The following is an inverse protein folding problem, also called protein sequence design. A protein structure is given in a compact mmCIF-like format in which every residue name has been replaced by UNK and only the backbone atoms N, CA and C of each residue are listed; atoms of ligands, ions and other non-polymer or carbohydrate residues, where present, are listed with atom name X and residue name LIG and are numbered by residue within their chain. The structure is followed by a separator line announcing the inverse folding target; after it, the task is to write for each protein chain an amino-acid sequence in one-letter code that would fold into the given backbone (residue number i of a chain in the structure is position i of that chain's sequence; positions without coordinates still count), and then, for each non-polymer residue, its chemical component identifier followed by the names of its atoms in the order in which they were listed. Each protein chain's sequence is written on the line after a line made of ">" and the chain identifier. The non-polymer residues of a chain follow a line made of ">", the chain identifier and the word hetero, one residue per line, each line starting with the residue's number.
data_IF_765747802800
#
_entry.id   IF_765747802800
#
_cell.length_a   1.000
_cell.length_b   1.000
_cell.length_c   1.000
_cell.angle_alpha   90.00
_cell.angle_beta   90.00
_cell.angle_gamma   90.00
#
_symmetry.space_group_name_H-M   'P 1'
#
loop_
_entity.id
_entity.type
_entity.pdbx_description
1 polymer ?
#
# COMPACT_ATOMS: atom_id res chain seq x y z
N UNK A 1 -9.15 -7.48 -32.41
CA UNK A 1 -8.39 -8.47 -31.77
C UNK A 1 -9.01 -9.96 -30.74
N UNK A 2 -10.22 -10.12 -31.35
CA UNK A 2 -10.84 -11.44 -31.12
C UNK A 2 -10.96 -12.09 -29.80
N UNK A 3 -10.11 -10.92 -28.59
CA UNK A 3 -10.27 -11.89 -27.40
C UNK A 3 -11.76 -10.81 -26.35
N UNK A 4 -12.43 -11.48 -25.64
CA UNK A 4 -13.39 -10.86 -24.79
C UNK A 4 -12.74 -10.09 -23.78
N UNK A 5 -13.56 -9.36 -23.69
CA UNK A 5 -13.06 -7.60 -23.15
C UNK A 5 -13.68 -8.14 -21.21
N UNK A 6 -14.91 -8.49 -21.45
CA UNK A 6 -15.41 -8.95 -20.29
C UNK A 6 -14.72 -9.96 -19.36
N UNK A 7 -14.18 -10.80 -20.13
CA UNK A 7 -13.28 -12.16 -19.90
C UNK A 7 -12.31 -11.41 -19.11
N UNK A 8 -11.53 -10.61 -20.15
CA UNK A 8 -9.94 -9.59 -19.96
C UNK A 8 -10.70 -9.06 -18.43
N UNK A 9 -11.16 -8.30 -18.45
CA UNK A 9 -11.42 -7.61 -17.01
C UNK A 9 -11.65 -8.20 -15.32
N UNK A 10 -12.30 -8.83 -15.69
CA UNK A 10 -12.24 -10.08 -14.62
C UNK A 10 -11.10 -10.92 -14.39
N UNK A 11 -9.97 -11.50 -15.59
CA UNK A 11 -9.12 -11.74 -15.39
C UNK A 11 -8.08 -10.96 -14.88
N UNK A 12 -7.90 -9.38 -15.08
CA UNK A 12 -7.15 -8.68 -15.01
C UNK A 12 -7.75 -8.19 -13.83
N UNK A 13 -9.01 -8.15 -12.85
CA UNK A 13 -9.23 -7.74 -11.61
C UNK A 13 -8.26 -8.84 -10.58
N UNK A 14 -8.04 -10.22 -10.81
CA UNK A 14 -7.02 -11.07 -10.20
C UNK A 14 -5.43 -10.09 -9.91
N UNK A 15 -5.40 -10.08 -10.94
CA UNK A 15 -3.49 -9.16 -10.94
C UNK A 15 -3.59 -7.66 -10.61
N UNK A 16 -4.55 -6.95 -10.48
CA UNK A 16 -4.33 -6.19 -9.68
C UNK A 16 -4.91 -5.87 -8.50
N UNK A 17 -5.72 -6.48 -8.11
CA UNK A 17 -6.16 -6.49 -6.24
C UNK A 17 -4.97 -7.36 -5.76
N UNK A 18 -4.23 -8.74 -6.25
CA UNK A 18 -3.28 -9.49 -5.97
C UNK A 18 -2.20 -8.70 -5.33
N UNK A 19 -1.40 -7.22 -6.52
CA UNK A 19 -0.42 -6.47 -6.48
C UNK A 19 -1.18 -5.62 -5.61
N UNK A 20 -2.33 -5.09 -5.66
CA UNK A 20 -2.88 -4.16 -4.69
C UNK A 20 -2.19 -4.21 -3.13
N UNK A 21 -3.15 -5.58 -2.80
CA UNK A 21 -3.36 -6.38 -1.30
C UNK A 21 -1.86 -6.86 -1.08
N UNK A 22 -1.15 -7.33 -1.42
CA UNK A 22 0.24 -7.85 -1.60
C UNK A 22 0.68 -6.56 -1.13
N UNK A 23 1.44 -5.33 -2.25
CA UNK A 23 2.05 -4.50 -1.71
C UNK A 23 1.67 -3.53 -0.76
N UNK A 24 0.31 -3.77 -0.48
CA UNK A 24 0.07 -2.72 0.80
C UNK A 24 0.15 -4.01 2.20
N UNK A 25 0.12 -5.22 2.39
CA UNK A 25 0.52 -5.92 3.16
C UNK A 25 1.92 -5.80 3.72
N UNK A 26 2.87 -6.06 2.53
CA UNK A 26 4.44 -5.45 2.80
C UNK A 26 4.92 -4.38 3.32
N UNK A 27 4.10 -3.35 2.74
CA UNK A 27 4.27 -1.93 3.21
C UNK A 27 3.98 -1.91 4.56
N UNK A 28 2.89 -2.44 5.16
CA UNK A 28 2.32 -2.91 6.50
C UNK A 28 2.85 -3.11 7.24
N UNK A 29 3.63 -4.29 7.04
CA UNK A 29 4.93 -5.19 7.66
C UNK A 29 5.91 -3.94 7.92
N UNK A 30 6.97 -3.60 6.86
CA UNK A 30 7.88 -2.80 6.86
C UNK A 30 7.91 -1.42 7.99
N UNK A 31 6.19 -0.80 7.70
CA UNK A 31 5.97 0.61 8.23
C UNK A 31 5.50 0.36 9.40
N UNK A 32 4.80 -0.91 10.03
CA UNK A 32 4.62 -1.08 11.60
C UNK A 32 5.69 -1.15 12.40
N UNK A 33 6.56 -1.93 11.59
CA UNK A 33 7.79 -1.91 12.71
C UNK A 33 8.50 -1.45 12.42
N UNK A 34 8.52 -0.86 11.27
CA UNK A 34 9.67 0.74 11.71
C UNK A 34 9.43 1.67 12.59
N UNK A 35 7.64 2.00 12.21
CA UNK A 35 7.04 3.16 13.32
C UNK A 35 6.93 2.55 14.67
N UNK A 36 6.76 1.66 15.07
CA UNK A 36 6.84 0.85 15.89
C UNK A 36 7.81 1.04 16.94
N UNK A 37 9.12 0.94 16.49
CA UNK A 37 10.47 0.92 16.40
C UNK A 37 10.90 2.58 17.30
N UNK A 38 10.65 3.38 15.84
CA UNK A 38 10.98 4.99 16.13
C UNK A 38 10.13 5.31 17.27
N UNK A 39 8.45 5.07 17.49
CA UNK A 39 7.52 5.78 19.03
C UNK A 39 8.19 5.22 19.95
N UNK A 40 8.36 3.83 20.01
CA UNK A 40 8.50 3.18 21.18
C UNK A 40 9.72 4.10 21.72
N UNK A 41 11.23 3.60 21.13
CA UNK A 41 12.24 3.93 21.72
C UNK A 41 12.61 5.83 21.78
N UNK A 42 11.85 6.25 21.02
CA UNK A 42 12.05 7.77 20.93
C UNK A 42 13.55 8.35 21.02
N UNK A 43 13.52 9.80 21.61
CA UNK A 43 14.61 10.27 21.43
C UNK A 43 15.06 10.17 20.44
N UNK A 44 17.21 9.82 20.18
CA UNK A 44 17.81 9.89 19.15
C UNK A 44 17.26 8.99 18.57
N UNK A 45 17.05 7.76 18.39
CA UNK A 45 16.43 6.43 17.47
C UNK A 45 15.46 6.62 16.78
N UNK A 46 14.60 7.66 17.83
CA UNK A 46 13.30 8.57 16.86
C UNK A 46 13.95 9.54 15.67
N UNK A 47 14.55 9.98 15.97
CA UNK A 47 14.75 11.51 15.55
C UNK A 47 15.86 10.82 14.27
N UNK A 48 16.70 9.97 14.28
CA UNK A 48 16.89 9.38 13.07
C UNK A 48 16.80 8.58 12.01
N UNK A 49 15.47 7.86 12.55
CA UNK A 49 14.65 6.97 11.79
C UNK A 49 13.54 7.76 11.44
N UNK A 50 13.02 9.11 11.68
CA UNK A 50 12.47 9.46 11.06
C UNK A 50 12.91 10.81 10.40
N UNK A 51 14.37 11.04 10.36
CA UNK A 51 14.68 11.67 9.37
C UNK A 51 15.10 11.57 7.78
N UNK A 52 15.18 9.81 7.84
CA UNK A 52 15.17 8.72 6.79
C UNK A 52 13.97 8.89 5.97
N UNK A 53 12.83 8.89 7.10
CA UNK A 53 11.50 8.82 6.88
C UNK A 53 11.15 10.21 5.95
N UNK A 54 11.83 11.17 6.15
CA UNK A 54 11.29 12.75 5.97
C UNK A 54 12.14 12.72 4.90
N UNK A 55 13.51 12.24 4.36
CA UNK A 55 14.22 11.85 3.05
C UNK A 55 13.43 11.16 2.03
N UNK A 56 12.82 10.31 2.02
CA UNK A 56 11.72 9.56 1.29
C UNK A 56 10.71 10.12 0.82
N UNK A 57 9.92 10.56 2.02
CA UNK A 57 8.28 11.62 1.75
C UNK A 57 8.57 12.55 0.85
N UNK A 58 10.17 13.32 1.00
CA UNK A 58 10.35 14.56 -0.11
C UNK A 58 10.15 14.18 -1.41
N UNK A 59 10.18 12.69 -1.94
CA UNK A 59 10.75 12.82 -3.02
C UNK A 59 9.04 12.44 -4.04
N UNK A 60 8.79 12.95 -4.78
CA UNK A 60 7.42 12.62 -6.08
C UNK A 60 7.86 11.11 -5.70
N UNK A 61 6.19 10.75 -4.81
CA UNK A 61 6.13 9.13 -5.31
C UNK A 61 6.34 8.39 -6.03
N UNK A 62 5.78 8.96 -7.48
CA UNK A 62 5.72 8.07 -8.63
C UNK A 62 7.31 8.07 -9.50
N UNK A 63 7.89 8.94 -8.95
CA UNK A 63 9.18 9.09 -9.93
C UNK A 63 10.13 8.44 -9.28
N UNK A 64 9.74 8.14 -7.60
CA UNK A 64 10.50 6.97 -7.13
C UNK A 64 10.10 5.44 -7.56
N UNK A 65 8.95 5.55 -7.75
CA UNK A 65 8.22 4.23 -8.18
C UNK A 65 8.83 3.77 -9.33
N UNK A 66 9.06 4.76 -10.81
CA UNK A 66 9.21 4.60 -11.77
C UNK A 66 10.93 4.51 -12.18
N UNK A 67 11.40 4.64 -11.21
CA UNK A 67 13.12 4.72 -11.36
C UNK A 67 13.39 3.22 -10.81
N UNK A 68 13.08 2.80 -9.69
CA UNK A 68 12.76 1.54 -8.81
C UNK A 68 12.76 0.53 -10.12
N UNK A 69 11.33 0.58 -10.57
CA UNK A 69 10.98 -0.61 -11.63
C UNK A 69 11.96 -0.26 -12.43
N UNK A 70 12.46 0.68 -13.49
CA UNK A 70 13.58 0.80 -14.64
C UNK A 70 14.92 0.28 -14.18
N UNK A 71 15.58 0.56 -12.76
CA UNK A 71 16.72 -0.05 -12.36
C UNK A 71 16.36 -1.38 -12.27
N UNK A 72 15.19 -2.30 -11.74
CA UNK A 72 15.36 -3.65 -11.14
C UNK A 72 14.78 -4.35 -13.00
N UNK A 73 14.39 -3.52 -13.80
CA UNK A 73 13.60 -4.34 -14.64
C UNK A 73 15.50 -4.31 -15.96
N UNK A 74 16.40 -3.31 -15.87
CA UNK A 74 17.76 -3.43 -16.39
C UNK A 74 18.83 -4.88 -15.93
N UNK A 75 18.35 -4.83 -14.65
CA UNK A 75 19.10 -6.32 -13.99
C UNK A 75 17.73 -7.58 -14.44
N UNK A 76 18.93 -8.65 -14.92
CA UNK A 76 19.05 -9.75 -15.15
C UNK A 76 18.78 -10.92 -13.84
N UNK A 77 17.75 -10.33 -13.03
CA UNK A 77 17.81 -10.96 -12.03
C UNK A 77 16.28 -13.03 -11.90
N UNK A 78 15.76 -12.19 -13.11
CA UNK A 78 15.22 -13.47 -13.37
C UNK A 78 14.95 -13.95 -15.21
N UNK A 79 15.05 -15.18 -15.16
CA UNK A 79 15.07 -15.77 -16.73
C UNK A 79 13.72 -15.30 -17.22
N UNK A 80 12.33 -15.87 -16.54
CA UNK A 80 10.89 -14.90 -16.72
C UNK A 80 10.75 -14.18 -16.83
N UNK A 81 10.61 -13.01 -18.22
CA UNK A 81 9.86 -12.00 -17.95
C UNK A 81 8.62 -11.38 -17.24
N UNK A 82 8.37 -12.18 -17.23
CA UNK A 82 6.35 -12.37 -16.48
C UNK A 82 6.85 -12.09 -14.85
N UNK A 83 8.03 -12.87 -14.05
CA UNK A 83 8.19 -13.04 -12.86
C UNK A 83 8.50 -11.45 -12.47
N UNK A 84 9.61 -11.71 -13.41
CA UNK A 84 10.40 -10.01 -13.18
C UNK A 84 9.47 -9.14 -13.55
N UNK A 85 8.84 -8.68 -14.14
CA UNK A 85 7.61 -7.40 -14.24
C UNK A 85 6.75 -7.18 -13.09
N UNK A 86 6.51 -8.67 -12.67
CA UNK A 86 5.53 -8.55 -11.17
C UNK A 86 6.47 -8.14 -10.14
N UNK A 87 7.60 -9.33 -10.13
CA UNK A 87 8.12 -8.77 -8.72
C UNK A 87 8.37 -7.45 -8.88
N UNK A 88 9.30 -6.72 -9.97
CA UNK A 88 9.23 -5.00 -9.83
C UNK A 88 8.60 -4.18 -9.41
N UNK A 89 7.26 -4.73 -9.79
CA UNK A 89 6.32 -3.77 -9.48
C UNK A 89 6.08 -3.76 -7.99
N UNK A 90 5.87 -5.28 -7.34
CA UNK A 90 5.83 -5.29 -6.04
C UNK A 90 6.88 -4.61 -5.36
N UNK A 91 8.11 -4.54 -5.72
CA UNK A 91 9.16 -3.82 -5.16
C UNK A 91 9.37 -2.68 -4.73
N UNK A 92 8.78 -1.99 -6.51
CA UNK A 92 8.58 -0.34 -6.33
C UNK A 92 7.52 0.22 -5.80
N UNK A 93 6.52 -0.24 -5.58
CA UNK A 93 5.35 -0.18 -4.78
C UNK A 93 5.39 -0.26 -3.12
N UNK A 94 6.07 -1.24 -2.84
CA UNK A 94 6.39 -1.94 -1.55
C UNK A 94 7.25 -0.84 -0.98
N UNK A 95 8.27 -0.29 -1.67
CA UNK A 95 9.59 0.60 -1.29
C UNK A 95 8.96 1.91 -0.74
N UNK A 96 7.88 2.40 -1.74
CA UNK A 96 7.02 3.72 -1.48
C UNK A 96 6.30 3.66 -0.54
N UNK A 97 5.41 2.51 -0.59
CA UNK A 97 4.41 2.60 0.56
C UNK A 97 4.56 2.71 1.92
N UNK A 98 5.53 2.18 2.63
CA UNK A 98 5.68 1.64 4.07
C UNK A 98 5.80 3.05 4.48
N UNK A 99 6.59 3.92 4.02
CA UNK A 99 6.91 5.49 4.28
C UNK A 99 5.27 6.04 5.01
N UNK A 100 4.36 6.68 4.85
CA UNK A 100 3.23 6.79 5.34
C UNK A 100 2.76 5.92 6.35
N UNK A 101 2.84 4.37 6.13
CA UNK A 101 2.54 3.77 7.76
C UNK A 101 3.34 3.83 8.54
N UNK A 102 4.78 4.04 8.35
CA UNK A 102 5.93 4.12 9.29
C UNK A 102 5.31 5.46 10.32
N UNK A 103 5.07 6.51 9.73
CA UNK A 103 4.46 8.03 10.02
C UNK A 103 3.25 7.47 11.25
N UNK A 104 2.01 7.12 10.45
CA UNK A 104 1.22 6.66 11.51
C UNK A 104 1.01 5.53 12.64
N UNK A 105 1.92 4.74 12.37
CA UNK A 105 1.93 3.99 13.15
C UNK A 105 2.96 4.68 14.53
N UNK A 106 3.98 5.15 13.85
CA UNK A 106 5.06 6.15 14.99
C UNK A 106 3.83 7.32 15.95
N UNK A 107 3.08 7.61 15.57
CA UNK A 107 2.21 8.59 16.11
C UNK A 107 1.12 7.67 17.00
N UNK A 108 0.68 6.78 16.12
CA UNK A 108 -0.30 5.73 17.47
C UNK A 108 1.00 5.66 18.36
N UNK A 109 1.83 4.77 18.25
CA UNK A 109 2.94 4.35 19.75
C UNK A 109 2.76 5.87 20.54
N UNK A 110 3.33 6.33 19.71
CA UNK A 110 3.49 7.87 20.89
C UNK A 110 1.96 8.40 21.44
N UNK A 111 0.70 8.28 21.20
CA UNK A 111 -0.55 8.88 21.92
C UNK A 111 -0.42 7.41 22.99
N UNK A 112 -0.27 5.48 22.13
CA UNK A 112 -0.63 4.95 23.54
C UNK A 112 0.39 4.79 24.57
N UNK A 113 1.52 5.05 24.44
CA UNK A 113 2.76 5.21 25.38
C UNK A 113 2.89 5.82 26.55
N UNK A 114 2.01 7.31 26.05
CA UNK A 114 1.36 8.17 27.12
C UNK A 114 0.22 7.54 27.99
N UNK A 115 -0.65 6.71 27.78
CA UNK A 115 -1.46 5.83 28.65
C UNK A 115 -0.91 5.90 30.45
N UNK A 116 -1.88 5.54 30.91
CA UNK A 116 -1.97 5.56 32.50
C UNK A 116 -1.53 4.13 32.64
N UNK A 117 -2.20 3.26 31.94
CA UNK A 117 -2.24 1.89 31.81
C UNK A 117 -0.75 1.31 31.42
N UNK A 118 0.00 1.85 30.71
CA UNK A 118 1.46 1.53 30.24
C UNK A 118 2.26 2.35 31.42
N UNK A 119 1.91 3.21 32.00
CA UNK A 119 3.59 3.74 32.96
C UNK A 119 2.57 2.65 34.40
N UNK A 120 1.42 2.12 34.56
CA UNK A 120 1.59 1.71 35.55
C UNK A 120 1.73 -0.04 35.37
N UNK A 121 2.22 -0.62 33.89
CA UNK A 121 3.28 -2.19 33.46
C UNK A 121 4.09 -1.71 33.83
N UNK A 122 4.60 -0.39 33.27
CA UNK A 122 6.19 -0.07 34.06
C UNK A 122 6.76 -0.13 35.47
N UNK A 123 5.78 0.59 35.92
CA UNK A 123 5.46 0.25 37.98
C UNK A 123 5.94 -0.85 37.76
N UNK A 124 4.99 -2.39 37.32
CA UNK A 124 4.68 -3.66 37.92
C UNK A 124 6.19 -4.49 37.14
N UNK A 125 7.02 -3.91 36.43
CA UNK A 125 8.50 -4.19 36.14
C UNK A 125 8.39 -4.96 34.99
N UNK A 126 7.28 -4.62 33.47
CA UNK A 126 7.21 -5.32 32.59
C UNK A 126 7.64 -4.79 31.79
N UNK A 127 8.82 -5.80 31.29
CA UNK A 127 9.89 -5.13 30.12
C UNK A 127 9.30 -4.65 29.17
N UNK A 128 10.31 -3.57 27.85
CA UNK A 128 9.70 -2.91 26.97
C UNK A 128 9.14 -3.24 25.95
N UNK A 129 9.84 -5.11 25.38
CA UNK A 129 9.00 -5.24 24.65
C UNK A 129 7.99 -6.19 24.75
N UNK A 130 7.83 -6.39 26.21
CA UNK A 130 6.63 -7.12 26.69
C UNK A 130 5.36 -6.14 26.86
N UNK A 131 5.65 -4.61 27.07
CA UNK A 131 4.81 -3.63 26.66
C UNK A 131 4.41 -3.53 25.44
N UNK A 132 5.06 -3.07 24.29
CA UNK A 132 5.09 -3.00 22.78
C UNK A 132 4.17 -4.29 22.75
N UNK A 133 4.47 -5.61 22.40
CA UNK A 133 4.07 -6.54 22.01
C UNK A 133 2.68 -6.48 22.43
N UNK A 134 2.08 -6.56 24.05
CA UNK A 134 0.67 -7.26 24.47
C UNK A 134 0.07 -5.87 24.69
N UNK A 135 0.83 -4.88 24.91
CA UNK A 135 -0.21 -3.69 24.75
C UNK A 135 -0.42 -2.07 24.11
N UNK A 136 0.52 -2.16 23.71
CA UNK A 136 0.74 -0.82 22.76
C UNK A 136 0.20 -1.45 21.16
N UNK A 137 0.68 -2.28 20.04
CA UNK A 137 0.56 -2.97 19.58
C UNK A 137 -1.04 -3.73 19.08
N UNK A 138 -2.16 -3.88 20.15
CA UNK A 138 -3.44 -4.76 19.82
C UNK A 138 -3.92 -3.41 20.14
N UNK A 139 -3.53 -2.53 20.50
CA UNK A 139 -4.23 -1.06 20.81
C UNK A 139 -4.24 -0.02 19.34
N UNK A 140 -3.48 -0.09 18.82
CA UNK A 140 -3.10 0.52 17.40
C UNK A 140 -3.70 -0.43 16.21
N UNK A 141 -4.17 -1.46 16.18
CA UNK A 141 -4.92 -2.21 15.30
C UNK A 141 -5.86 -1.68 14.68
N UNK A 142 -6.64 -1.09 15.48
CA UNK A 142 -7.87 -0.15 14.63
C UNK A 142 -7.49 0.85 13.64
N UNK A 143 -6.63 1.69 13.65
CA UNK A 143 -5.64 2.82 12.93
C UNK A 143 -5.59 1.97 11.82
N UNK A 144 -4.49 0.96 12.30
CA UNK A 144 -3.75 0.51 11.14
C UNK A 144 -4.41 -0.41 10.20
N UNK A 145 -5.72 -1.32 10.53
CA UNK A 145 -6.56 -1.26 9.55
C UNK A 145 -7.62 -0.52 8.78
N UNK A 146 -7.85 0.79 8.93
CA UNK A 146 -8.71 1.40 8.02
C UNK A 146 -7.78 2.12 7.05
N UNK A 147 -6.37 2.20 7.77
CA UNK A 147 -4.99 2.81 6.51
C UNK A 147 -5.05 1.20 6.11
N UNK A 148 -4.98 0.68 5.82
CA UNK A 148 -4.73 -0.62 5.04
C UNK A 148 -5.91 -1.03 4.26
N UNK A 149 -7.35 -0.40 4.86
CA UNK A 149 -8.22 -0.45 3.35
C UNK A 149 -7.74 1.02 2.38
N UNK A 150 -7.58 1.86 2.75
CA UNK A 150 -7.59 3.27 2.11
C UNK A 150 -6.08 2.75 1.22
N UNK A 151 -4.87 2.02 1.77
CA UNK A 151 -3.61 1.72 0.90
C UNK A 151 -3.77 0.86 -0.23
N UNK A 152 -4.76 -0.40 0.06
CA UNK A 152 -5.25 -1.24 -1.12
C UNK A 152 -5.28 -0.72 -2.27
N UNK A 153 -6.56 0.40 -2.46
CA UNK A 153 -7.39 1.14 -3.44
C UNK A 153 -5.76 1.72 -4.46
N UNK A 154 -5.30 2.17 -3.32
CA UNK A 154 -3.90 3.68 -3.82
C UNK A 154 -3.34 2.77 -4.48
N UNK A 155 -2.64 1.37 -4.41
CA UNK A 155 -1.71 0.22 -4.54
C UNK A 155 -2.33 0.23 -5.77
N UNK A 156 -3.47 -0.41 -6.21
CA UNK A 156 -4.40 -0.73 -7.38
C UNK A 156 -3.97 0.35 -7.98
N UNK A 157 -4.36 1.83 -7.90
CA UNK A 157 -4.04 2.43 -9.09
C UNK A 157 -2.93 3.18 -9.50
N UNK A 158 -1.91 2.99 -8.11
CA UNK A 158 0.09 2.92 -8.78
C UNK A 158 0.25 1.90 -9.78
N UNK A 159 -0.13 0.53 -9.46
CA UNK A 159 -0.07 -0.71 -10.45
C UNK A 159 -0.60 -0.02 -11.79
N UNK A 160 -1.97 -0.10 -11.60
CA UNK A 160 -2.74 0.52 -13.06
C UNK A 160 -1.73 1.75 -13.76
N UNK A 161 -1.44 2.92 -13.05
CA UNK A 161 -0.78 3.86 -14.02
C UNK A 161 0.39 3.18 -14.09
N UNK A 162 1.52 2.40 -13.93
CA UNK A 162 2.61 1.94 -13.64
C UNK A 162 2.41 1.06 -14.96
N UNK A 163 0.96 0.19 -15.11
CA UNK A 163 0.78 -0.68 -16.50
C UNK A 163 0.18 0.22 -17.44
N UNK A 164 -0.29 1.27 -17.43
CA UNK A 164 -0.54 2.51 -18.67
C UNK A 164 0.32 2.84 -19.39
N UNK A 165 1.36 3.28 -18.60
CA UNK A 165 2.53 3.85 -19.42
C UNK A 165 3.66 2.75 -19.45
N UNK A 166 3.73 1.47 -19.69
CA UNK A 166 3.76 0.07 -20.02
C UNK A 166 5.20 -0.30 -19.27
N UNK A 167 5.34 0.80 -18.08
CA UNK A 167 6.22 -0.14 -16.92
C UNK A 167 5.75 -1.35 -16.17
N UNK A 168 4.28 -1.52 -15.91
CA UNK A 168 4.02 -2.29 -15.48
C UNK A 168 3.80 -4.03 -15.90
N UNK A 169 3.20 -4.47 -15.75
CA UNK A 169 2.70 -5.86 -16.27
C UNK A 169 2.83 -5.73 -17.90
N UNK A 170 3.07 -6.92 -18.53
CA UNK A 170 2.95 -6.86 -20.11
C UNK A 170 2.35 -8.47 -20.33
N UNK A 171 1.83 -8.25 -21.33
CA UNK A 171 1.19 -9.59 -22.52
C UNK A 171 2.11 -10.44 -22.07
N UNK A 172 1.34 -11.96 -21.49
CA UNK A 172 0.17 -12.34 -22.20
C UNK A 172 -0.87 -11.70 -20.39
N UNK A 173 -0.36 -11.40 -19.22
CA UNK A 173 -1.14 -10.78 -18.43
C UNK A 173 -1.96 -9.58 -18.48
N UNK A 174 -3.13 -9.90 -17.90
CA UNK A 174 -4.00 -8.69 -18.14
C UNK A 174 -3.91 -8.31 -16.87
N UNK A 175 -4.34 -6.92 -16.65
CA UNK A 175 -4.25 -5.99 -15.74
C UNK A 175 -5.45 -4.57 -15.84
N UNK A 176 -6.14 -4.04 -15.22
CA UNK A 176 -7.21 -3.22 -15.60
C UNK A 176 -6.11 -2.10 -15.79
N UNK A 177 -4.80 -1.52 -15.79
CA UNK A 177 -4.04 -0.80 -16.32
C UNK A 177 -3.57 -0.89 -18.11
N UNK A 178 -3.20 -2.43 -18.51
CA UNK A 178 -2.60 -2.49 -19.50
C UNK A 178 -3.88 -2.86 -20.10
N UNK A 179 -5.17 -3.20 -20.03
CA UNK A 179 -6.66 -3.02 -20.24
C UNK A 179 -6.68 -1.74 -21.30
N UNK A 180 -6.39 -0.50 -20.05
CA UNK A 180 -6.56 1.23 -20.40
C UNK A 180 -5.61 1.30 -21.22
N UNK A 181 -4.35 1.21 -21.20
CA UNK A 181 -3.37 1.43 -22.18
C UNK A 181 -3.59 1.12 -23.43
N UNK A 182 -4.03 -0.25 -23.60
CA UNK A 182 -4.38 -1.08 -24.83
C UNK A 182 -5.98 -0.31 -25.60
N UNK A 183 -7.11 0.16 -24.70
CA UNK A 183 -7.92 1.06 -24.96
C UNK A 183 -7.99 2.40 -25.20
N UNK A 184 -6.23 3.09 -24.72
CA UNK A 184 -6.48 4.47 -24.70
C UNK A 184 -5.97 4.91 -26.42
N UNK A 185 -5.58 3.64 -26.76
CA UNK A 185 -4.54 3.74 -28.53
C UNK A 185 -6.09 3.71 -29.33
N UNK A 186 -6.63 3.25 -28.70
CA UNK A 186 -8.36 3.11 -29.70
C UNK A 186 -9.16 4.39 -29.53
N UNK A 187 -9.04 5.14 -28.33
CA UNK A 187 -10.05 5.89 -27.89
C UNK A 187 -11.34 6.25 -28.91
N UNK A 188 -10.26 6.98 -29.93
CA UNK A 188 -11.42 7.61 -30.70
C UNK A 188 -12.44 6.86 -31.76
N UNK A 189 -12.29 5.29 -31.92
CA UNK A 189 -12.61 4.34 -32.75
C UNK A 189 -14.04 3.53 -31.87
N UNK A 190 -12.97 3.43 -30.51
CA UNK A 190 -13.36 2.51 -29.49
C UNK A 190 -13.58 2.72 -28.35
N UNK A 191 -14.51 4.02 -27.72
CA UNK A 191 -14.27 4.41 -26.27
C UNK A 191 -14.58 3.86 -25.11
N UNK A 192 -15.51 2.38 -25.42
CA UNK A 192 -15.38 1.76 -24.42
C UNK A 192 -14.19 0.43 -23.85
N UNK A 193 -13.49 0.59 -24.97
CA UNK A 193 -11.71 -0.31 -24.40
C UNK A 193 -11.15 0.58 -23.23
N UNK A 194 -11.41 1.32 -22.64
CA UNK A 194 -10.69 2.18 -21.82
C UNK A 194 -11.92 2.32 -20.93
N UNK A 195 -12.85 2.34 -21.16
CA UNK A 195 -14.37 2.98 -20.12
C UNK A 195 -14.51 2.00 -19.06
N UNK A 196 -14.19 0.64 -19.62
CA UNK A 196 -15.09 -0.72 -18.84
C UNK A 196 -14.30 -0.95 -18.19
N UNK A 197 -12.43 -1.17 -18.47
CA UNK A 197 -11.45 -0.98 -17.27
C UNK A 197 -11.45 0.43 -15.96
N UNK A 198 -11.63 1.61 -16.76
CA UNK A 198 -11.94 2.44 -15.68
C UNK A 198 -12.63 2.53 -15.03
N UNK A 199 -13.62 2.03 -15.03
CA UNK A 199 -14.87 1.47 -14.54
C UNK A 199 -14.67 0.56 -13.38
N UNK A 200 -14.38 -0.02 -13.70
CA UNK A 200 -13.75 -1.70 -12.96
C UNK A 200 -12.84 -0.67 -11.79
N UNK A 201 -12.03 0.32 -12.22
CA UNK A 201 -10.66 1.13 -11.48
C UNK A 201 -11.62 2.01 -10.38
N UNK A 202 -12.88 1.83 -11.04
CA UNK A 202 -13.55 3.55 -9.90
C UNK A 202 -14.78 2.94 -9.32
N UNK A 203 -15.02 1.48 -9.55
CA UNK A 203 -15.88 0.88 -8.50
C UNK A 203 -15.36 0.35 -7.17
N UNK A 204 -14.00 -0.61 -8.15
CA UNK A 204 -13.19 -0.65 -6.94
C UNK A 204 -12.29 -0.29 -5.57
N UNK A 205 -11.96 0.92 -6.44
CA UNK A 205 -12.18 2.65 -5.18
C UNK A 205 -12.67 2.51 -4.43
N UNK A 206 -13.96 2.96 -5.12
CA UNK A 206 -15.13 3.60 -4.64
C UNK A 206 -15.37 2.23 -2.81
N UNK A 207 -15.17 1.14 -3.63
CA UNK A 207 -16.16 -0.10 -2.60
C UNK A 207 -14.98 0.16 -1.52
N UNK A 208 -13.95 -0.18 -2.02
CA UNK A 208 -12.51 0.28 -0.77
C UNK A 208 -12.70 1.62 -0.14
N UNK A 209 -12.93 2.82 -0.10
CA UNK A 209 -13.21 3.51 0.32
C UNK A 209 -14.31 3.86 1.39
N UNK A 210 -15.70 3.13 0.91
CA UNK A 210 -16.71 3.12 1.61
C UNK A 210 -16.73 2.10 2.81
N UNK A 211 -15.73 0.86 2.38
CA UNK A 211 -15.23 -0.37 3.45
C UNK A 211 -14.31 0.29 4.33
N UNK A 212 -13.33 1.31 4.11
CA UNK A 212 -12.51 1.97 4.95
C UNK A 212 -13.21 3.07 6.03
N UNK A 213 -14.18 3.68 5.71
CA UNK A 213 -15.10 4.78 6.27
C UNK A 213 -15.95 3.87 7.42
N UNK A 214 -16.37 2.58 7.14
CA UNK A 214 -17.71 2.21 7.58
C UNK A 214 -16.53 1.07 8.34
N UNK A 215 -15.07 1.04 8.62
CA UNK A 215 -13.96 0.24 9.25
C UNK A 215 -14.05 1.76 10.63
N UNK A 216 -13.78 2.29 10.21
CA UNK A 216 -13.16 3.89 10.69
C UNK A 216 -13.93 4.14 11.97
N UNK A 217 -15.81 3.94 11.47
CA UNK A 217 -16.57 4.28 12.06
C UNK A 217 -16.52 3.14 12.99
N UNK A 218 -16.49 2.25 12.96
CA UNK A 218 -16.87 0.91 13.87
C UNK A 218 -15.39 0.73 14.58
N UNK A 219 -14.31 1.57 14.37
CA UNK A 219 -12.81 1.10 15.53
C UNK A 219 -12.88 2.98 16.11
N UNK A 220 -13.96 3.79 15.99
CA UNK A 220 -13.75 5.02 16.98
C UNK A 220 -14.55 4.75 18.18
N UNK A 221 -13.93 5.29 19.17
CA UNK A 221 -14.22 4.89 20.24
C UNK A 221 -15.51 5.47 20.70
N UNK A 222 -15.41 7.06 19.92
CA UNK A 222 -16.28 8.08 20.13
C UNK A 222 -17.74 8.20 19.42
N UNK A 223 -17.77 7.05 19.20
CA UNK A 223 -18.84 7.00 18.53
C UNK A 223 -19.81 5.67 19.19
N UNK A 224 -19.52 5.55 20.30
CA UNK A 224 -19.93 4.36 21.04
C UNK A 224 -20.74 4.90 22.34
N UNK A 225 -20.65 6.19 22.47
CA UNK A 225 -21.49 7.36 23.25
C UNK A 225 -22.29 7.94 22.85
#
# INVERSE_FOLDING_TARGET
>A
LGRDLLSRIIYGSRMSMAVGVITAFISLFIGAFYGAISGWFGGWVDSVMMRFVDIAYSMPSLVIMILIKVVFDSVNLFSNPELKALTGTLIALSIVGWVSLARLVRGQVLQVKEMAYIEAGRALGFGHLQLLWRHVLPNILGPIIVMLTFRIPANILFESFLSFIGLGLQPPYSSWGVLASDGADLLESYPHLILFPGAALFFTMMAFQLLGDGLRDAFDPKMRL
#
